data_IF_174560809353
#
_entry.id   IF_174560809353
#
_cell.length_a   1.000
_cell.length_b   1.000
_cell.length_c   1.000
_cell.angle_alpha   90.00
_cell.angle_beta   90.00
_cell.angle_gamma   90.00
#
_symmetry.space_group_name_H-M   'P 1'
#
loop_
_entity.id
_entity.type
_entity.pdbx_description
1 polymer ?
#
# COMPACT_ATOMS: atom_id res chain seq x y z
N UNK A 1 12.59 2.40 3.93
CA UNK A 1 11.74 2.02 5.40
C UNK A 1 11.92 3.11 6.15
N UNK A 2 12.79 3.66 6.19
CA UNK A 2 13.29 4.89 7.34
C UNK A 2 12.49 5.68 7.57
N UNK A 3 11.45 5.96 6.20
CA UNK A 3 10.61 7.14 6.05
C UNK A 3 9.29 6.33 7.12
N UNK A 4 9.08 5.64 7.06
CA UNK A 4 7.59 4.96 7.07
C UNK A 4 8.08 4.56 8.88
N UNK A 5 8.91 4.04 9.55
CA UNK A 5 9.73 4.53 10.66
C UNK A 5 9.64 5.91 11.44
N UNK A 6 9.90 6.74 10.90
CA UNK A 6 9.89 7.99 11.43
C UNK A 6 8.62 8.96 11.27
N UNK A 7 7.73 8.60 10.15
CA UNK A 7 6.56 9.40 10.22
C UNK A 7 5.42 8.04 10.47
N UNK A 8 5.48 7.14 11.16
CA UNK A 8 3.80 6.42 11.04
C UNK A 8 2.92 6.20 12.35
N UNK A 9 3.07 7.43 12.91
CA UNK A 9 2.64 8.06 13.89
C UNK A 9 1.33 9.18 13.38
N UNK A 10 1.92 9.67 12.45
CA UNK A 10 1.46 10.66 11.61
C UNK A 10 0.36 10.22 10.56
N UNK A 11 0.87 9.05 10.25
CA UNK A 11 -0.11 9.28 8.83
C UNK A 11 -1.82 8.28 9.52
N UNK A 12 -2.48 9.15 8.22
CA UNK A 12 -3.67 8.99 8.44
C UNK A 12 -4.78 7.70 7.32
N UNK A 13 -3.72 8.32 6.07
CA UNK A 13 -4.39 7.60 4.83
C UNK A 13 -2.78 7.31 4.15
N UNK A 14 -2.98 6.42 3.38
CA UNK A 14 -2.22 5.47 2.13
C UNK A 14 -3.00 5.34 1.05
N UNK A 15 -2.48 6.35 -0.23
CA UNK A 15 -2.38 5.59 -1.48
C UNK A 15 -1.58 4.54 -1.86
N UNK A 16 -2.34 3.36 -1.96
CA UNK A 16 -1.72 2.18 -3.07
C UNK A 16 -1.63 1.68 -3.96
N UNK A 17 -0.73 1.96 -4.62
CA UNK A 17 -0.36 1.17 -6.21
C UNK A 17 1.10 1.21 -6.22
N UNK A 18 1.54 -0.13 -7.21
CA UNK A 18 2.49 -1.13 -7.26
C UNK A 18 3.28 -0.13 -8.25
N UNK A 19 4.50 -0.14 -8.15
CA UNK A 19 5.46 0.96 -9.46
C UNK A 19 6.35 -0.70 -9.77
N UNK A 20 7.10 -0.04 -11.01
CA UNK A 20 8.51 -0.99 -11.44
C UNK A 20 9.36 0.05 -10.98
N UNK A 21 9.79 0.70 -10.39
CA UNK A 21 10.77 1.98 -9.90
C UNK A 21 11.13 2.98 -11.11
N UNK A 22 10.61 3.10 -12.09
CA UNK A 22 10.82 4.03 -13.25
C UNK A 22 10.16 5.27 -13.40
N UNK A 23 8.76 4.76 -13.98
CA UNK A 23 7.86 5.87 -13.89
C UNK A 23 6.57 6.23 -12.91
N UNK A 24 5.60 6.46 -13.13
CA UNK A 24 4.60 6.47 -12.09
C UNK A 24 3.37 5.36 -12.69
N UNK A 25 3.37 3.95 -12.46
CA UNK A 25 2.99 3.19 -12.97
C UNK A 25 1.84 2.76 -12.93
N UNK A 26 1.15 2.95 -11.52
CA UNK A 26 -0.29 2.87 -10.99
C UNK A 26 -0.35 1.37 -10.95
N UNK A 27 0.31 0.62 -10.60
CA UNK A 27 0.05 -0.66 -10.69
C UNK A 27 -0.87 -1.49 -9.78
N UNK A 28 -1.77 -2.82 -9.84
CA UNK A 28 -2.14 -3.15 -8.32
C UNK A 28 -0.97 -3.92 -7.92
N UNK A 29 -1.28 -3.71 -6.79
CA UNK A 29 -0.73 -4.25 -5.55
C UNK A 29 -0.24 -6.15 -6.16
N UNK A 30 1.27 -5.91 -6.28
CA UNK A 30 1.74 -7.22 -6.33
C UNK A 30 2.32 -7.45 -7.85
N UNK A 31 1.86 -6.23 -8.95
CA UNK A 31 2.25 -6.60 -10.11
C UNK A 31 3.76 -5.74 -10.40
N UNK A 32 4.11 -5.00 -9.01
CA UNK A 32 5.49 -4.16 -8.90
C UNK A 32 6.31 -4.83 -7.91
N UNK A 33 6.74 -3.56 -7.75
CA UNK A 33 8.52 -4.40 -6.79
C UNK A 33 8.31 -3.75 -5.70
N UNK A 34 7.19 -3.13 -4.95
CA UNK A 34 6.92 -2.31 -3.72
C UNK A 34 6.78 -3.60 -2.66
N UNK A 35 7.32 -3.86 -1.67
CA UNK A 35 7.09 -4.50 -0.82
C UNK A 35 6.41 -4.67 0.06
N UNK A 36 5.02 -4.40 -0.23
CA UNK A 36 3.69 -4.18 0.26
C UNK A 36 3.54 -5.19 1.89
N UNK A 37 3.66 -6.20 1.64
CA UNK A 37 4.45 -7.32 2.74
C UNK A 37 4.67 -6.87 4.07
N UNK A 38 6.08 -5.95 4.02
CA UNK A 38 6.75 -5.43 4.91
C UNK A 38 5.99 -4.53 5.53
N UNK A 39 5.58 -3.62 4.95
CA UNK A 39 4.92 -2.29 4.96
C UNK A 39 3.35 -2.41 6.05
N UNK A 40 2.59 -3.45 5.54
CA UNK A 40 1.68 -3.84 6.17
C UNK A 40 1.78 -4.77 7.38
N UNK A 41 2.87 -5.33 7.04
CA UNK A 41 3.40 -6.46 8.60
C UNK A 41 3.77 -5.13 9.56
N UNK A 42 4.41 -3.99 9.38
CA UNK A 42 4.45 -2.69 10.03
C UNK A 42 3.57 -2.12 10.78
N UNK A 43 2.86 -1.85 10.27
CA UNK A 43 1.57 -0.97 9.97
C UNK A 43 0.79 -2.08 11.53
N UNK A 44 0.63 -3.30 11.26
CA UNK A 44 0.04 -4.33 12.24
C UNK A 44 0.99 -4.25 13.39
N UNK A 45 2.73 -4.37 13.30
CA UNK A 45 3.16 -4.38 14.54
C UNK A 45 2.85 -2.70 15.43
N UNK A 46 2.66 -1.77 14.72
CA UNK A 46 2.63 -0.61 15.60
C UNK A 46 1.23 -0.29 15.82
N UNK A 47 0.88 -1.32 15.77
CA UNK A 47 -0.96 -0.72 16.32
C UNK A 47 -1.76 0.31 15.30
N UNK A 48 -0.93 0.48 14.12
CA UNK A 48 -2.15 1.49 13.47
C UNK A 48 -2.45 1.30 12.70
N UNK A 49 -4.29 2.00 12.06
CA UNK A 49 -4.67 1.44 10.94
C UNK A 49 -4.98 2.80 9.84
N UNK A 50 -4.22 3.24 8.95
CA UNK A 50 -4.82 4.58 8.31
C UNK A 50 -5.61 4.03 7.30
N UNK A 51 -6.19 5.12 6.95
CA UNK A 51 -7.17 5.01 5.99
C UNK A 51 -5.80 4.33 4.40
N UNK A 52 -6.65 2.85 3.69
CA UNK A 52 -5.72 2.53 2.86
C UNK A 52 -7.18 2.56 1.30
N UNK A 53 -6.20 3.61 0.36
CA UNK A 53 -6.92 3.82 -0.73
C UNK A 53 -6.46 3.03 -2.02
N UNK A 54 -6.86 2.32 -2.64
CA UNK A 54 -6.72 1.99 -3.99
C UNK A 54 -6.63 3.10 -4.83
N UNK A 55 -4.94 3.09 -5.38
CA UNK A 55 -4.62 4.72 -6.49
C UNK A 55 -4.15 3.64 -7.54
N UNK A 56 -5.74 2.89 -8.15
CA UNK A 56 -5.25 1.74 -9.63
C UNK A 56 -6.22 3.06 -10.96
N UNK A 57 -5.13 2.94 -12.00
CA UNK A 57 -6.43 3.59 -13.31
C UNK A 57 -7.32 2.94 -13.98
N UNK A 58 -7.33 1.37 -13.43
CA UNK A 58 -8.59 0.67 -13.92
C UNK A 58 -9.27 -0.28 -13.39
N UNK A 59 -10.11 -0.86 -13.92
CA UNK A 59 -11.23 -0.79 -12.87
C UNK A 59 -10.48 -2.37 -11.89
N UNK A 60 -10.33 -3.45 -13.16
CA UNK A 60 -9.12 -4.90 -12.96
C UNK A 60 -8.36 -4.37 -11.97
N UNK A 61 -7.46 -3.64 -11.38
CA UNK A 61 -6.42 -3.34 -10.82
C UNK A 61 -7.04 -2.93 -9.49
N UNK A 62 -8.41 -2.31 -9.51
CA UNK A 62 -8.50 -1.64 -8.45
C UNK A 62 -9.21 -2.72 -7.39
N UNK A 63 -10.53 -3.90 -8.48
CA UNK A 63 -10.58 -5.17 -7.46
C UNK A 63 -9.63 -5.78 -7.09
N UNK A 64 -8.27 -6.12 -7.93
CA UNK A 64 -6.91 -6.87 -7.44
C UNK A 64 -6.53 -6.24 -6.09
N UNK A 65 -6.61 -4.65 -5.89
CA UNK A 65 -6.26 -3.98 -4.42
C UNK A 65 -6.70 -4.08 -3.70
N UNK A 66 -8.46 -4.07 -4.08
CA UNK A 66 -9.64 -4.17 -2.99
C UNK A 66 -9.17 -5.82 -2.32
N UNK A 67 -8.94 -7.21 -3.18
CA UNK A 67 -8.36 -8.14 -2.79
C UNK A 67 -7.71 -8.04 -1.36
N UNK A 68 -6.88 -7.74 -1.63
CA UNK A 68 -5.14 -7.62 -0.55
C UNK A 68 -6.22 -6.76 0.77
N UNK A 69 -6.45 -5.09 0.19
CA UNK A 69 -6.52 -3.94 1.15
C UNK A 69 -7.46 -4.42 2.13
N UNK A 70 -8.34 -5.16 1.77
CA UNK A 70 -10.06 -5.68 2.78
C UNK A 70 -9.37 -6.67 3.75
N UNK A 71 -8.14 -7.75 3.32
CA UNK A 71 -7.52 -8.52 4.76
C UNK A 71 -6.20 -7.87 5.17
N UNK A 72 -5.65 -6.85 4.94
CA UNK A 72 -4.77 -5.98 5.74
C UNK A 72 -5.03 -5.77 7.57
N UNK A 73 -6.19 -5.93 7.62
CA UNK A 73 -6.28 -5.38 9.10
C UNK A 73 -7.52 -6.32 10.33
#
# INVERSE_FOLDING_TARGET
>A
MEWLRTLYFYIREIHCHDNLGKYDDHLAIGKGKVNFREIFEFLKEKKIKPLLVSEAHNEEDTYINMEVLSNVF
#
